data_IF_143636140585
#
_entry.id   IF_143636140585
#
_cell.length_a   1.000
_cell.length_b   1.000
_cell.length_c   1.000
_cell.angle_alpha   90.00
_cell.angle_beta   90.00
_cell.angle_gamma   90.00
#
_symmetry.space_group_name_H-M   'P 1'
#
loop_
_entity.id
_entity.type
_entity.pdbx_description
1 polymer ?
#
# COMPACT_ATOMS: atom_id res chain seq x y z
N UNK A 1 5.35 -34.96 -30.46
CA UNK A 1 6.84 -35.02 -30.71
C UNK A 1 6.79 -33.41 -29.57
N UNK A 2 7.62 -33.44 -28.92
CA UNK A 2 7.80 -32.43 -28.28
C UNK A 2 9.62 -32.14 -28.34
N UNK A 3 9.66 -30.72 -28.54
CA UNK A 3 10.98 -30.22 -29.02
C UNK A 3 11.74 -29.32 -27.52
N UNK A 4 12.19 -30.38 -26.90
CA UNK A 4 13.29 -29.51 -26.04
C UNK A 4 14.66 -28.54 -27.24
N UNK A 5 15.00 -27.80 -26.95
CA UNK A 5 15.50 -26.78 -27.91
C UNK A 5 16.54 -26.08 -26.55
N UNK A 6 17.51 -26.34 -26.46
CA UNK A 6 18.71 -25.28 -25.21
C UNK A 6 18.71 -23.71 -25.59
N UNK A 7 19.09 -23.26 -24.59
CA UNK A 7 20.40 -22.00 -24.48
C UNK A 7 21.00 -21.46 -25.62
N UNK A 8 20.62 -20.15 -25.82
CA UNK A 8 22.06 -19.25 -26.26
C UNK A 8 22.43 -18.33 -25.31
N UNK A 9 23.37 -17.94 -24.67
CA UNK A 9 24.04 -17.17 -24.27
C UNK A 9 24.39 -15.74 -24.92
N UNK A 10 23.65 -14.74 -24.67
CA UNK A 10 24.33 -13.23 -24.81
C UNK A 10 24.72 -13.22 -23.65
N UNK A 11 26.23 -13.34 -23.20
CA UNK A 11 27.10 -12.34 -22.72
C UNK A 11 27.79 -11.80 -24.07
N UNK A 12 28.36 -10.49 -23.36
CA UNK A 12 29.13 -9.68 -23.85
C UNK A 12 27.61 -7.80 -24.29
N UNK A 13 28.58 -6.11 -23.43
CA UNK A 13 30.21 -6.11 -23.56
C UNK A 13 29.96 -4.87 -22.40
N UNK A 14 30.75 -4.96 -21.42
CA UNK A 14 30.70 -4.04 -20.45
C UNK A 14 32.02 -2.83 -21.61
N UNK A 15 32.12 -1.82 -21.42
CA UNK A 15 33.24 -0.97 -20.84
C UNK A 15 32.83 0.22 -19.97
N UNK A 16 33.97 0.49 -19.28
CA UNK A 16 33.69 1.37 -18.13
C UNK A 16 34.25 2.67 -19.00
N UNK A 17 33.32 3.89 -18.11
CA UNK A 17 33.82 5.03 -17.28
C UNK A 17 33.33 5.51 -16.07
N UNK A 18 34.17 5.74 -14.84
CA UNK A 18 34.87 6.51 -14.12
C UNK A 18 33.16 8.21 -14.27
N UNK A 19 32.64 8.41 -13.24
CA UNK A 19 32.75 9.52 -12.04
C UNK A 19 32.02 8.98 -10.89
N UNK A 20 32.39 9.58 -9.59
CA UNK A 20 32.19 9.31 -8.49
C UNK A 20 30.68 10.23 -7.98
N UNK A 21 30.11 9.42 -7.29
CA UNK A 21 29.46 9.80 -5.70
C UNK A 21 29.04 8.79 -5.41
N UNK A 22 28.93 8.59 -4.07
CA UNK A 22 28.90 7.44 -3.20
C UNK A 22 27.64 6.98 -3.71
N UNK A 23 27.60 5.37 -3.48
CA UNK A 23 26.47 4.75 -3.78
C UNK A 23 25.49 4.48 -2.41
N UNK A 24 24.79 5.86 -1.64
CA UNK A 24 24.00 5.56 -0.94
C UNK A 24 22.80 5.40 -1.55
N UNK A 25 22.36 4.21 -1.69
CA UNK A 25 21.38 3.56 -1.97
C UNK A 25 20.80 4.55 -0.88
N UNK A 26 19.06 5.13 -1.16
CA UNK A 26 18.02 6.06 -0.80
C UNK A 26 18.13 5.31 0.53
N UNK A 27 18.22 5.20 1.76
CA UNK A 27 18.19 5.55 3.00
C UNK A 27 16.39 5.36 2.84
N UNK A 28 15.93 4.21 3.30
CA UNK A 28 14.39 4.01 3.30
C UNK A 28 14.52 4.66 4.62
N UNK A 29 14.32 6.37 4.82
CA UNK A 29 13.83 6.78 5.51
C UNK A 29 12.80 6.32 6.28
N UNK A 30 12.65 5.69 7.41
CA UNK A 30 11.46 5.22 8.19
C UNK A 30 10.74 6.35 8.38
N UNK A 31 9.64 6.53 7.98
CA UNK A 31 8.59 7.25 7.99
C UNK A 31 7.77 7.52 9.55
N UNK A 32 8.25 8.79 9.92
CA UNK A 32 7.14 8.69 11.33
C UNK A 32 5.28 8.81 10.73
N UNK A 33 5.06 7.23 11.41
CA UNK A 33 3.34 7.46 10.61
C UNK A 33 2.64 8.32 11.42
N UNK A 34 1.48 9.18 10.69
CA UNK A 34 0.76 10.38 10.88
C UNK A 34 -0.11 9.43 11.86
N UNK A 35 -0.75 10.47 12.98
CA UNK A 35 -1.80 9.56 13.75
C UNK A 35 -2.90 8.76 13.01
N UNK A 36 -3.32 9.07 12.05
CA UNK A 36 -4.26 8.63 11.11
C UNK A 36 -3.59 7.06 10.35
N UNK A 37 -2.96 6.82 10.26
CA UNK A 37 -1.77 5.43 9.86
C UNK A 37 -1.60 4.80 11.66
N UNK A 38 -1.43 5.09 12.04
CA UNK A 38 -1.33 4.22 13.51
C UNK A 38 -2.36 3.80 14.01
N UNK A 39 -3.60 4.51 14.07
CA UNK A 39 -4.78 4.29 14.12
C UNK A 39 -5.67 3.00 13.00
N UNK A 40 -5.55 3.79 11.60
CA UNK A 40 -5.55 2.65 10.74
C UNK A 40 -5.22 1.13 11.31
N UNK A 41 -3.66 0.75 11.50
CA UNK A 41 -3.10 -0.08 11.33
C UNK A 41 -3.23 -0.72 12.59
N UNK A 42 -3.31 -0.20 13.48
CA UNK A 42 -4.00 -0.25 15.22
C UNK A 42 -5.11 -1.25 15.22
N UNK A 43 -6.13 -0.68 14.46
CA UNK A 43 -7.34 -1.17 14.02
C UNK A 43 -7.44 -2.36 13.05
N UNK A 44 -7.21 -2.20 12.01
CA UNK A 44 -7.18 -3.21 10.95
C UNK A 44 -5.72 -4.46 11.20
N UNK A 45 -4.88 -4.52 11.43
CA UNK A 45 -4.11 -5.14 11.45
C UNK A 45 -3.98 -5.74 13.23
N UNK A 46 -4.15 -4.88 14.35
CA UNK A 46 -3.99 -5.31 15.67
C UNK A 46 -5.19 -5.92 16.37
N UNK A 47 -6.22 -4.78 16.38
CA UNK A 47 -7.50 -5.72 16.51
C UNK A 47 -8.39 -6.77 16.03
N UNK A 48 -7.94 -6.48 14.55
CA UNK A 48 -9.04 -6.84 13.92
C UNK A 48 -8.30 -8.26 13.46
N UNK A 49 -6.99 -8.47 12.77
CA UNK A 49 -6.29 -9.29 12.92
C UNK A 49 -6.10 -9.73 10.69
N UNK A 50 -6.59 -8.21 10.41
CA UNK A 50 -6.89 -8.33 8.92
C UNK A 50 -5.77 -8.65 8.49
N UNK A 51 -6.18 -9.38 6.91
CA UNK A 51 -5.30 -9.78 6.02
C UNK A 51 -4.51 -11.29 6.41
N UNK A 52 -4.47 -11.72 7.94
CA UNK A 52 -3.83 -12.79 8.28
C UNK A 52 -3.75 -14.21 7.40
N UNK A 53 -5.67 -14.39 6.93
CA UNK A 53 -5.97 -15.62 6.18
C UNK A 53 -5.58 -15.75 5.23
N UNK A 54 -5.19 -14.32 4.07
CA UNK A 54 -5.04 -13.79 2.90
C UNK A 54 -3.77 -14.24 2.37
N UNK A 55 -3.40 -15.23 1.76
CA UNK A 55 -1.75 -15.93 1.02
C UNK A 55 -0.76 -14.22 0.44
N UNK A 56 -0.21 -14.79 1.00
CA UNK A 56 0.79 -13.46 0.47
C UNK A 56 1.10 -12.56 1.72
N UNK A 57 0.19 -12.12 2.61
CA UNK A 57 -0.09 -11.16 3.63
C UNK A 57 0.16 -11.30 5.17
N UNK A 58 0.74 -13.26 5.21
CA UNK A 58 1.37 -13.79 6.57
C UNK A 58 2.21 -12.85 7.67
N UNK A 59 2.88 -11.93 7.22
CA UNK A 59 4.31 -11.38 7.64
C UNK A 59 3.98 -9.46 8.05
N UNK A 60 2.48 -9.51 7.42
CA UNK A 60 2.30 -7.94 8.07
C UNK A 60 1.90 -7.59 8.94
N UNK A 61 3.09 -7.22 10.17
CA UNK A 61 3.10 -6.45 10.89
C UNK A 61 1.75 -4.98 11.11
N UNK A 62 1.83 -4.47 12.50
CA UNK A 62 1.47 -3.39 12.41
C UNK A 62 2.31 -2.32 11.72
N UNK A 63 3.95 -2.04 12.15
CA UNK A 63 4.65 -1.55 11.77
C UNK A 63 5.17 -1.47 10.07
N UNK A 64 4.84 -2.49 9.59
CA UNK A 64 5.16 -2.67 8.06
C UNK A 64 3.71 -2.13 7.71
N UNK A 65 2.65 -2.19 8.16
CA UNK A 65 0.99 -1.34 7.66
C UNK A 65 1.53 -0.14 7.87
N UNK A 66 1.94 0.36 8.96
CA UNK A 66 2.02 1.83 9.34
C UNK A 66 3.26 2.67 8.36
N UNK A 67 3.72 2.21 8.01
CA UNK A 67 5.63 2.19 7.05
C UNK A 67 4.41 2.51 5.61
N UNK A 68 3.51 1.74 5.45
CA UNK A 68 3.17 1.32 3.66
C UNK A 68 2.04 2.59 3.92
N UNK A 69 1.07 2.79 4.64
CA UNK A 69 -0.04 3.79 4.50
C UNK A 69 1.00 4.93 4.34
N UNK A 70 1.53 5.20 5.40
CA UNK A 70 2.35 6.71 5.23
C UNK A 70 3.18 6.65 4.03
N UNK A 71 3.66 6.21 3.27
CA UNK A 71 4.01 5.90 1.94
C UNK A 71 3.17 6.36 1.11
N UNK A 72 1.76 5.64 1.29
CA UNK A 72 1.20 5.53 -0.06
C UNK A 72 0.21 7.27 0.08
N UNK A 73 0.26 7.31 1.53
CA UNK A 73 -0.32 9.23 1.71
C UNK A 73 0.36 10.59 1.05
N UNK A 74 1.47 9.77 1.22
CA UNK A 74 2.77 10.66 0.56
C UNK A 74 2.64 10.65 -1.10
N UNK A 75 2.52 9.20 -1.34
CA UNK A 75 2.29 9.23 -2.76
C UNK A 75 0.85 10.13 -3.37
N UNK A 76 0.46 9.83 -2.71
CA UNK A 76 -1.51 10.35 -2.96
C UNK A 76 -1.32 12.15 -2.32
N UNK A 77 -0.80 12.49 -1.88
CA UNK A 77 -0.76 14.07 -1.58
C UNK A 77 0.19 14.61 -2.77
N UNK A 78 1.53 13.90 -3.46
CA UNK A 78 2.33 13.90 -4.67
C UNK A 78 1.42 14.36 -5.95
N UNK A 79 -0.05 13.71 -5.83
CA UNK A 79 -1.11 14.20 -7.35
C UNK A 79 -1.00 15.22 -7.09
N UNK A 80 -2.00 15.65 -5.76
CA UNK A 80 -2.35 16.80 -5.07
C UNK A 80 -2.56 17.00 -3.99
N UNK A 81 -2.63 17.87 -2.99
CA UNK A 81 -3.08 18.31 -1.37
C UNK A 81 -4.25 17.09 -1.52
N UNK A 82 -5.53 17.33 -2.13
CA UNK A 82 -6.51 17.19 -2.10
C UNK A 82 -7.50 15.99 -2.32
N UNK A 83 -6.01 15.28 -3.06
CA UNK A 83 -6.27 13.67 -3.44
C UNK A 83 -5.88 12.97 -1.93
N UNK A 84 -4.66 13.38 -1.40
CA UNK A 84 -3.90 13.29 -0.28
C UNK A 84 -5.00 12.91 0.87
N UNK A 85 -5.64 14.29 1.35
CA UNK A 85 -6.66 14.53 2.71
C UNK A 85 -7.90 13.55 2.26
N UNK A 86 -8.03 13.48 1.00
CA UNK A 86 -9.28 12.12 0.54
C UNK A 86 -8.88 10.99 0.67
N UNK A 87 -7.90 10.84 0.68
CA UNK A 87 -7.24 9.16 0.92
C UNK A 87 -7.17 9.11 2.96
N UNK A 88 -6.65 10.28 2.79
CA UNK A 88 -6.79 10.44 4.81
C UNK A 88 -7.95 9.74 5.36
N UNK A 89 -8.79 10.65 4.71
CA UNK A 89 -10.59 10.91 4.90
C UNK A 89 -10.76 8.89 5.08
N UNK A 90 -10.36 8.26 4.03
CA UNK A 90 -10.98 6.71 3.77
C UNK A 90 -9.74 6.13 4.88
N UNK A 91 -8.70 6.21 5.33
CA UNK A 91 -7.81 5.84 6.48
C UNK A 91 -8.19 5.78 7.70
N UNK A 92 -9.29 7.30 8.00
CA UNK A 92 -10.00 7.40 9.29
C UNK A 92 -11.18 6.59 9.54
N UNK A 93 -11.62 6.68 8.37
CA UNK A 93 -13.45 5.78 8.44
C UNK A 93 -12.88 4.18 8.49
N UNK A 94 -11.99 4.05 8.08
CA UNK A 94 -11.56 1.63 8.05
C UNK A 94 -11.05 2.18 9.41
N UNK A 95 -10.47 3.26 10.27
CA UNK A 95 -9.69 2.96 11.65
C UNK A 95 -11.08 3.25 12.63
N UNK A 96 -12.45 3.27 12.24
CA UNK A 96 -13.44 3.54 13.14
C UNK A 96 -14.65 1.74 12.62
N UNK A 97 -14.09 1.29 11.94
CA UNK A 97 -14.94 -0.01 11.58
C UNK A 97 -15.04 -1.20 12.60
N UNK A 98 -15.69 -1.72 12.89
CA UNK A 98 -15.26 -3.02 13.64
C UNK A 98 -15.03 -4.25 12.73
N UNK A 99 -14.66 -5.21 13.53
CA UNK A 99 -14.22 -6.29 12.64
C UNK A 99 -14.78 -7.24 11.88
N UNK A 100 -16.34 -6.98 11.74
CA UNK A 100 -16.75 -8.11 11.12
C UNK A 100 -16.89 -6.93 9.72
N UNK A 101 -17.24 -5.01 10.03
CA UNK A 101 -17.25 -4.09 8.52
C UNK A 101 -15.97 -4.90 7.95
N UNK A 102 -14.80 -4.67 8.66
CA UNK A 102 -13.31 -5.13 8.25
C UNK A 102 -13.15 -6.49 7.64
N UNK A 103 -13.88 -7.66 8.17
CA UNK A 103 -13.44 -9.03 7.09
C UNK A 103 -14.32 -8.53 5.74
N UNK A 104 -15.76 -7.86 5.95
CA UNK A 104 -16.84 -7.89 5.09
C UNK A 104 -16.16 -7.38 3.61
N UNK A 105 -15.29 -6.06 4.15
CA UNK A 105 -14.21 -5.24 3.31
C UNK A 105 -13.00 -6.11 2.92
N UNK A 106 -12.68 -6.99 3.08
CA UNK A 106 -11.61 -7.49 2.81
C UNK A 106 -12.00 -8.87 1.90
N UNK A 107 -13.19 -9.64 2.62
CA UNK A 107 -13.95 -10.08 1.48
C UNK A 107 -14.69 -9.97 0.20
N UNK A 108 -14.05 -8.65 0.11
CA UNK A 108 -15.45 -7.44 -1.31
C UNK A 108 -16.55 -8.08 -0.78
N UNK A 109 -17.57 -8.40 0.09
CA UNK A 109 -18.82 -8.94 0.20
C UNK A 109 -19.57 -8.04 1.15
N UNK A 110 -20.98 -7.58 0.45
CA UNK A 110 -21.44 -7.46 -0.65
C UNK A 110 -20.59 -6.35 -1.02
N UNK A 111 -20.16 -5.88 -2.53
CA UNK A 111 -18.95 -4.70 -3.07
C UNK A 111 -19.74 -3.11 -2.57
N UNK A 112 -21.10 -2.99 -2.53
CA UNK A 112 -21.65 -1.99 -2.01
C UNK A 112 -22.08 -1.45 -0.86
N UNK A 113 -22.16 -2.68 0.16
CA UNK A 113 -21.97 -2.31 1.56
C UNK A 113 -20.85 -2.01 2.91
N UNK A 114 -19.70 -1.60 1.90
CA UNK A 114 -18.47 -1.13 2.59
C UNK A 114 -18.61 0.35 3.25
N UNK A 115 -18.66 0.24 4.47
CA UNK A 115 -19.45 1.80 5.15
C UNK A 115 -18.28 2.77 4.70
N UNK A 116 -17.51 2.55 4.51
CA UNK A 116 -16.52 3.48 3.55
C UNK A 116 -16.14 4.40 2.27
N UNK A 117 -17.54 3.62 1.58
CA UNK A 117 -17.30 3.82 0.19
C UNK A 117 -17.73 5.15 -0.31
N UNK A 118 -18.36 5.56 0.58
CA UNK A 118 -18.47 7.48 -0.12
C UNK A 118 -17.07 7.87 0.42
N UNK A 119 -16.33 7.67 1.04
CA UNK A 119 -15.17 8.23 1.13
C UNK A 119 -13.87 7.98 -0.15
N UNK A 120 -14.18 6.72 -0.18
CA UNK A 120 -13.33 5.41 -1.59
C UNK A 120 -13.95 6.83 -2.61
N UNK A 121 -15.30 6.77 -3.03
CA UNK A 121 -15.55 7.69 -3.98
C UNK A 121 -15.24 9.04 -3.89
N UNK A 122 -15.17 9.34 -3.12
CA UNK A 122 -14.68 11.23 -3.13
C UNK A 122 -12.63 10.88 -2.97
N UNK A 123 -12.07 10.08 -2.77
CA UNK A 123 -10.69 10.15 -2.99
C UNK A 123 -10.60 9.43 -4.41
N UNK A 124 -11.38 8.64 -5.08
CA UNK A 124 -11.35 8.26 -6.48
C UNK A 124 -11.55 9.57 -7.37
N UNK A 125 -12.07 10.71 -7.29
CA UNK A 125 -12.94 11.78 -7.97
C UNK A 125 -11.34 12.52 -7.67
N UNK A 126 -11.02 12.94 -6.44
CA UNK A 126 -10.22 13.58 -6.20
C UNK A 126 -8.86 13.46 -6.32
N UNK A 127 -8.64 12.11 -6.63
CA UNK A 127 -7.43 11.69 -7.61
C UNK A 127 -7.28 11.60 -8.86
N UNK A 128 -9.05 11.48 -9.21
CA UNK A 128 -8.95 11.67 -10.66
C UNK A 128 -8.88 10.10 -11.39
N UNK A 129 -9.69 8.93 -10.89
CA UNK A 129 -9.29 7.52 -11.08
C UNK A 129 -10.60 6.94 -11.69
N UNK A 130 -11.64 8.32 -12.10
CA UNK A 130 -12.91 7.69 -12.29
C UNK A 130 -12.93 7.20 -13.71
#
# INVERSE_FOLDING_TARGET
MGMRKLIRMVALVAPMVVWGCGDSAPEETLLEPRPTCIAYCANVIGECDAFMDVPGFEDVDEASCQQTCERNLRVEQAISPACGDAVETVFTCASELDCEDVDAWIAQEPAESFPCRSSILAADTACGRN
#
